data_IF_100779612016
#
_entry.id   IF_100779612016
#
_cell.length_a   1.000
_cell.length_b   1.000
_cell.length_c   1.000
_cell.angle_alpha   90.00
_cell.angle_beta   90.00
_cell.angle_gamma   90.00
#
_symmetry.space_group_name_H-M   'P 1'
#
loop_
_entity.id
_entity.type
_entity.pdbx_description
1 polymer ?
#
# COMPACT_ATOMS: atom_id res chain seq x y z
N UNK A 1 -46.94 -16.88 59.36
CA UNK A 1 -45.50 -16.01 59.78
C UNK A 1 -44.85 -16.29 58.68
N UNK A 2 -44.96 -15.27 57.90
CA UNK A 2 -44.33 -14.64 56.34
C UNK A 2 -42.73 -14.18 56.78
N UNK A 3 -41.89 -14.38 56.45
CA UNK A 3 -40.60 -13.94 56.14
C UNK A 3 -40.93 -13.60 54.81
N UNK A 4 -40.84 -11.84 54.64
CA UNK A 4 -40.16 -11.14 53.65
C UNK A 4 -38.58 -11.31 53.30
N UNK A 5 -38.55 -12.30 52.36
CA UNK A 5 -37.21 -12.07 51.79
C UNK A 5 -36.79 -10.36 51.33
N UNK A 6 -36.16 -9.90 51.38
CA UNK A 6 -35.55 -8.23 50.83
C UNK A 6 -34.86 -8.80 49.58
N UNK A 7 -35.24 -8.36 48.16
CA UNK A 7 -34.91 -8.47 46.87
C UNK A 7 -33.53 -7.52 47.08
N UNK A 8 -32.11 -7.88 47.06
CA UNK A 8 -31.44 -7.11 47.07
C UNK A 8 -31.28 -5.94 45.41
N UNK A 9 -31.30 -5.08 45.45
CA UNK A 9 -31.46 -4.39 44.10
C UNK A 9 -29.96 -4.49 43.95
N UNK A 10 -29.69 -5.20 42.95
CA UNK A 10 -28.56 -5.85 41.75
C UNK A 10 -29.11 -4.31 40.52
N UNK A 11 -28.60 -3.17 41.21
CA UNK A 11 -27.95 -2.06 39.94
C UNK A 11 -27.60 -2.92 39.17
N UNK A 12 -27.90 -3.26 38.25
CA UNK A 12 -27.06 -3.55 36.52
C UNK A 12 -26.73 -2.34 36.64
N UNK A 13 -25.06 -2.37 36.62
CA UNK A 13 -24.80 -1.27 36.19
C UNK A 13 -24.52 -1.41 34.48
N UNK A 14 -25.07 -0.44 33.67
CA UNK A 14 -25.17 -0.32 32.36
C UNK A 14 -23.60 0.03 32.31
N UNK A 15 -23.27 -1.01 31.11
CA UNK A 15 -21.80 -1.12 30.83
C UNK A 15 -21.29 0.18 29.75
N UNK A 16 -20.60 0.99 30.29
CA UNK A 16 -20.29 2.72 29.85
C UNK A 16 -19.72 2.21 28.19
N UNK A 17 -20.28 2.36 27.22
CA UNK A 17 -19.73 2.55 26.14
C UNK A 17 -18.40 2.97 25.92
N UNK A 18 -17.53 2.14 25.15
CA UNK A 18 -16.20 2.68 25.14
C UNK A 18 -15.77 3.69 24.33
N UNK A 19 -15.03 4.32 24.62
CA UNK A 19 -14.07 5.50 24.15
C UNK A 19 -13.29 5.15 23.37
N UNK A 20 -12.67 5.73 22.08
CA UNK A 20 -11.36 5.66 21.31
C UNK A 20 -10.67 6.91 21.59
N UNK A 21 -9.59 6.16 21.76
CA UNK A 21 -8.73 7.32 22.20
C UNK A 21 -8.20 8.62 21.79
N UNK A 22 -8.45 7.93 20.41
CA UNK A 22 -8.20 9.64 19.41
C UNK A 22 -9.88 10.36 19.13
N UNK A 23 -11.04 9.72 19.74
CA UNK A 23 -11.75 10.61 20.27
C UNK A 23 -11.72 11.55 21.86
N UNK A 24 -11.30 10.58 23.05
CA UNK A 24 -10.87 10.86 24.15
C UNK A 24 -9.69 12.56 23.98
N UNK A 25 -9.18 12.01 23.05
CA UNK A 25 -8.13 13.08 22.69
C UNK A 25 -8.72 14.33 21.98
N UNK A 26 -9.48 14.28 21.64
CA UNK A 26 -10.02 15.39 20.67
C UNK A 26 -10.94 16.18 21.52
N UNK A 27 -11.71 15.36 22.67
CA UNK A 27 -13.01 15.81 23.50
C UNK A 27 -12.30 16.95 24.45
N UNK A 28 -12.97 18.28 24.36
CA UNK A 28 -12.85 19.46 25.29
C UNK A 28 -14.19 19.66 26.26
N UNK A 29 -15.29 18.57 26.02
CA UNK A 29 -15.94 18.24 27.25
C UNK A 29 -15.44 18.00 28.58
N UNK A 30 -14.64 18.14 29.39
CA UNK A 30 -14.18 17.69 30.79
C UNK A 30 -15.38 17.71 32.04
N UNK A 31 -14.28 16.77 32.45
CA UNK A 31 -15.28 16.25 33.56
C UNK A 31 -16.57 15.36 33.98
N UNK A 32 -16.61 14.45 32.35
CA UNK A 32 -17.14 13.21 31.99
C UNK A 32 -16.48 11.99 32.71
N UNK A 33 -17.36 11.09 32.99
CA UNK A 33 -16.76 9.63 32.55
C UNK A 33 -16.90 9.02 31.69
N UNK A 34 -15.21 8.44 31.32
CA UNK A 34 -15.59 7.78 29.98
C UNK A 34 -14.76 6.53 29.87
N UNK A 35 -14.86 5.46 29.47
CA UNK A 35 -13.98 3.83 29.48
C UNK A 35 -13.59 4.40 27.97
N UNK A 36 -12.08 3.87 28.45
CA UNK A 36 -11.42 3.53 27.18
C UNK A 36 -10.69 2.19 27.58
N UNK A 37 -10.04 1.15 26.14
CA UNK A 37 -9.90 0.43 26.36
C UNK A 37 -8.66 0.24 25.52
N UNK A 38 -7.49 -0.44 25.75
CA UNK A 38 -6.63 -0.86 24.68
C UNK A 38 -5.35 -1.47 25.65
N UNK A 39 -3.92 -1.26 24.94
CA UNK A 39 -2.61 -1.70 25.54
C UNK A 39 -1.86 -0.32 25.82
N UNK A 40 -1.11 -1.12 26.70
CA UNK A 40 -0.15 0.00 27.78
C UNK A 40 0.84 -0.14 26.88
N UNK A 41 1.48 1.20 26.76
CA UNK A 41 2.74 1.41 26.12
C UNK A 41 3.52 2.21 26.97
N UNK A 42 3.30 2.03 28.41
CA UNK A 42 4.40 2.78 29.58
C UNK A 42 3.65 2.48 30.66
N UNK A 43 3.95 2.37 31.52
CA UNK A 43 3.72 1.97 32.98
C UNK A 43 4.51 3.01 33.74
N UNK A 44 4.49 4.03 34.33
CA UNK A 44 5.52 4.78 35.30
C UNK A 44 5.08 4.67 36.86
N UNK A 45 5.39 4.28 38.10
CA UNK A 45 5.15 4.17 39.26
C UNK A 45 5.65 5.59 39.30
N UNK A 46 5.37 6.05 40.50
CA UNK A 46 5.80 7.08 42.00
C UNK A 46 5.15 6.79 43.21
N UNK A 47 5.72 7.29 44.20
CA UNK A 47 5.02 7.43 45.69
C UNK A 47 3.72 7.91 45.55
N UNK A 48 2.98 8.95 44.88
CA UNK A 48 2.10 9.27 44.82
C UNK A 48 1.52 9.26 43.59
N UNK A 49 1.55 8.62 42.68
CA UNK A 49 0.53 8.78 41.04
C UNK A 49 1.07 7.61 40.63
N UNK A 50 0.79 6.80 39.65
CA UNK A 50 1.11 6.11 38.65
C UNK A 50 0.47 6.85 37.11
N UNK A 51 1.69 6.69 36.41
CA UNK A 51 0.97 6.94 34.59
C UNK A 51 1.13 5.86 34.38
N UNK A 52 -0.08 5.72 33.05
CA UNK A 52 0.07 4.69 32.31
C UNK A 52 -0.63 5.20 31.12
N UNK A 53 0.66 5.14 30.05
CA UNK A 53 0.03 5.69 28.26
C UNK A 53 -0.36 4.48 28.01
N UNK A 54 -1.99 4.82 27.36
CA UNK A 54 -2.44 3.79 26.75
C UNK A 54 -3.06 4.12 25.49
N UNK A 55 -3.14 2.93 24.51
CA UNK A 55 -3.06 3.17 23.33
C UNK A 55 -4.35 1.62 22.62
N UNK A 56 -5.07 2.34 21.43
CA UNK A 56 -5.99 1.50 21.57
C UNK A 56 -5.68 1.05 19.87
N UNK A 57 -4.80 1.16 19.28
CA UNK A 57 -4.23 1.68 17.90
C UNK A 57 -5.09 2.80 16.89
N UNK A 58 -6.38 3.51 17.60
CA UNK A 58 -6.87 4.66 16.55
C UNK A 58 -6.31 5.77 16.31
N UNK A 59 -5.03 6.01 17.02
CA UNK A 59 -4.17 6.95 16.43
C UNK A 59 -2.55 6.79 17.03
N UNK A 60 -1.42 7.84 16.86
CA UNK A 60 -0.38 7.50 17.04
C UNK A 60 0.17 7.66 18.59
N UNK A 61 -0.71 8.34 18.92
CA UNK A 61 -1.10 9.14 20.43
C UNK A 61 -1.53 8.33 20.77
N UNK A 62 -0.86 8.84 22.31
CA UNK A 62 -1.68 7.51 23.54
C UNK A 62 -2.19 8.67 24.54
N UNK A 63 -2.97 8.27 25.19
CA UNK A 63 -4.13 9.22 26.15
C UNK A 63 -2.99 8.51 27.80
N UNK A 64 -2.74 9.50 28.77
CA UNK A 64 -2.08 9.31 30.16
C UNK A 64 -3.62 9.01 30.51
N UNK A 65 -3.17 8.14 31.58
CA UNK A 65 -4.56 7.45 32.60
C UNK A 65 -3.30 7.98 33.92
N UNK A 66 -3.67 8.62 34.75
CA UNK A 66 -3.23 8.86 36.03
C UNK A 66 -3.68 8.12 37.09
N UNK A 67 -3.29 7.02 37.63
CA UNK A 67 -3.38 6.51 38.72
C UNK A 67 -3.52 7.04 39.94
N UNK A 68 -4.61 7.16 41.35
CA UNK A 68 -4.03 7.18 42.57
C UNK A 68 -3.74 5.65 42.76
N UNK A 69 -2.17 5.48 43.21
CA UNK A 69 -2.33 4.17 44.17
C UNK A 69 -3.11 3.67 45.02
N UNK A 70 -3.60 4.29 46.06
CA UNK A 70 -4.73 4.33 46.79
C UNK A 70 -6.04 3.51 46.39
N UNK A 71 -6.34 4.36 44.75
CA UNK A 71 -7.69 3.08 44.94
C UNK A 71 -7.53 2.28 43.90
N UNK A 72 -6.43 1.59 43.30
CA UNK A 72 -6.36 0.38 42.95
C UNK A 72 -5.11 -0.86 43.80
N UNK A 73 -5.98 -2.01 43.71
CA UNK A 73 -4.84 -3.25 44.18
C UNK A 73 -3.69 -2.75 43.96
N UNK A 74 -2.47 -2.69 44.52
CA UNK A 74 -1.04 -2.90 44.70
C UNK A 74 -0.42 -3.97 43.71
N UNK A 75 -1.62 -5.30 44.03
CA UNK A 75 -0.80 -6.20 42.90
C UNK A 75 -1.02 -6.02 41.40
N UNK A 76 -2.36 -5.26 41.23
CA UNK A 76 -2.41 -5.57 39.96
C UNK A 76 -1.96 -4.24 39.22
N UNK A 77 -1.58 -3.14 39.99
CA UNK A 77 -0.61 -1.98 39.57
C UNK A 77 0.56 -2.79 39.10
N UNK A 78 1.05 -3.91 40.04
CA UNK A 78 2.43 -4.17 39.92
C UNK A 78 2.41 -5.02 38.62
N UNK A 79 1.05 -5.75 38.32
CA UNK A 79 1.41 -6.80 37.14
C UNK A 79 0.94 -5.93 35.70
N UNK A 80 1.13 -4.71 35.75
CA UNK A 80 0.39 -3.53 34.48
C UNK A 80 1.99 -3.41 34.22
N UNK A 81 1.79 -4.23 33.02
CA UNK A 81 3.38 -3.91 32.25
C UNK A 81 3.10 -3.36 30.56
N UNK A 82 4.10 -3.25 29.93
CA UNK A 82 4.63 -2.99 28.20
C UNK A 82 3.64 -3.81 27.93
N UNK A 83 2.36 -3.57 26.94
CA UNK A 83 1.87 -4.74 26.32
C UNK A 83 0.80 -4.84 26.87
N UNK A 84 0.12 -4.97 28.63
CA UNK A 84 -0.87 -5.66 28.59
C UNK A 84 -2.16 -4.72 28.10
N UNK A 85 -3.25 -5.52 27.91
CA UNK A 85 -4.82 -4.89 27.91
C UNK A 85 -5.21 -4.92 28.97
N UNK A 86 -5.89 -3.55 28.76
CA UNK A 86 -6.55 -2.76 29.49
C UNK A 86 -7.85 -2.05 29.36
N UNK A 87 -9.11 -2.12 29.95
CA UNK A 87 -9.73 -1.40 30.42
C UNK A 87 -9.93 -0.29 31.28
N UNK A 88 -10.11 0.53 31.03
CA UNK A 88 -10.01 2.07 32.25
C UNK A 88 -11.04 3.12 32.63
N UNK A 89 -11.98 3.16 33.42
CA UNK A 89 -13.10 3.86 33.80
C UNK A 89 -12.11 5.04 34.42
N UNK A 90 -12.98 6.23 33.88
CA UNK A 90 -12.28 7.63 34.80
C UNK A 90 -12.73 9.00 34.22
N UNK A 91 -12.72 10.14 35.21
CA UNK A 91 -13.11 11.25 34.52
C UNK A 91 -11.79 11.83 33.58
N UNK A 92 -12.38 12.44 32.52
CA UNK A 92 -11.64 13.05 31.53
C UNK A 92 -11.48 14.18 31.83
N UNK A 93 -10.16 14.49 31.73
CA UNK A 93 -9.66 16.29 32.71
C UNK A 93 -8.87 16.57 31.38
N UNK A 94 -8.69 18.07 31.50
CA UNK A 94 -7.69 18.53 30.81
C UNK A 94 -6.31 18.40 31.24
N UNK A 95 -5.29 18.11 30.66
CA UNK A 95 -3.65 17.23 31.29
C UNK A 95 -3.15 18.50 31.40
N UNK A 96 -2.05 18.28 32.77
CA UNK A 96 -1.65 19.38 33.15
C UNK A 96 -0.14 19.37 32.86
N UNK A 97 0.23 18.34 31.99
CA UNK A 97 1.40 17.70 31.45
C UNK A 97 1.35 18.05 30.28
N UNK A 98 2.93 18.59 29.23
CA UNK A 98 3.17 19.10 28.40
C UNK A 98 3.25 18.26 27.36
N UNK A 99 2.56 18.85 25.46
CA UNK A 99 2.27 17.84 24.86
C UNK A 99 0.99 16.89 24.61
N UNK A 100 0.11 16.97 25.45
CA UNK A 100 -1.10 16.38 25.54
C UNK A 100 -2.31 17.51 25.99
N UNK A 101 -3.17 17.32 25.48
CA UNK A 101 -4.57 17.85 25.79
C UNK A 101 -5.31 17.73 26.99
N UNK A 102 -5.33 15.90 27.27
CA UNK A 102 -6.64 15.50 27.65
C UNK A 102 -5.89 14.77 28.39
N UNK A 103 -6.37 13.96 29.66
CA UNK A 103 -5.51 12.94 30.82
C UNK A 103 -6.84 12.12 31.05
N UNK A 104 -6.93 11.23 32.12
CA UNK A 104 -8.02 10.31 32.23
C UNK A 104 -7.51 10.13 33.97
N UNK A 105 -8.30 10.75 35.10
CA UNK A 105 -8.33 10.40 36.29
C UNK A 105 -8.86 9.39 36.77
N UNK A 106 -7.97 8.27 37.00
CA UNK A 106 -8.52 6.83 36.89
C UNK A 106 -9.40 6.09 37.98
N UNK A 107 -10.79 5.59 37.81
CA UNK A 107 -11.43 5.07 38.80
C UNK A 107 -11.72 3.56 38.96
N UNK A 108 -11.43 2.71 37.51
CA UNK A 108 -11.63 1.81 37.81
C UNK A 108 -10.26 1.39 36.80
N UNK A 109 -9.57 -0.07 37.09
CA UNK A 109 -9.11 -0.93 36.04
C UNK A 109 -9.25 -2.07 35.54
N UNK A 110 -10.03 -2.86 35.21
CA UNK A 110 -9.69 -4.07 34.86
C UNK A 110 -8.51 -4.86 34.12
N UNK A 111 -8.22 -6.00 34.29
CA UNK A 111 -7.10 -6.70 33.33
C UNK A 111 -7.57 -7.51 32.37
N UNK A 112 -7.47 -6.76 30.84
CA UNK A 112 -7.85 -8.19 29.88
C UNK A 112 -7.18 -9.33 29.40
N UNK A 113 -5.94 -8.47 29.91
CA UNK A 113 -4.68 -9.51 29.50
C UNK A 113 -3.36 -9.08 30.47
N UNK A 114 -2.40 -10.06 30.98
CA UNK A 114 -1.10 -9.85 31.21
C UNK A 114 -0.28 -9.48 30.08
N UNK A 115 0.97 -8.94 30.38
CA UNK A 115 2.22 -9.06 29.09
C UNK A 115 3.42 -9.74 29.82
N UNK A 116 4.04 -10.70 29.39
CA UNK A 116 5.12 -11.30 30.56
C UNK A 116 6.38 -10.67 29.64
N UNK A 117 7.63 -10.94 30.33
CA UNK A 117 8.48 -10.29 30.30
C UNK A 117 8.85 -10.59 29.45
N UNK A 118 9.06 -11.56 28.47
CA UNK A 118 9.59 -12.13 27.42
C UNK A 118 9.12 -11.37 25.95
N UNK A 119 7.90 -10.39 26.32
CA UNK A 119 7.24 -10.01 24.91
C UNK A 119 8.20 -9.23 23.81
N UNK A 120 8.33 -9.63 22.75
CA UNK A 120 9.25 -9.14 21.52
C UNK A 120 9.20 -8.17 21.30
N UNK A 121 8.16 -6.95 21.46
CA UNK A 121 7.74 -5.91 21.22
C UNK A 121 8.24 -4.64 22.43
N UNK A 122 8.98 -4.97 22.97
CA UNK A 122 9.65 -4.12 24.12
C UNK A 122 10.24 -2.28 23.89
N UNK A 123 10.46 -1.31 24.97
CA UNK A 123 10.32 -0.12 24.57
C UNK A 123 11.52 0.00 23.67
N UNK A 124 12.38 -0.67 23.93
CA UNK A 124 13.92 -0.26 22.78
C UNK A 124 13.77 -0.54 21.75
N UNK A 125 14.33 0.21 21.12
CA UNK A 125 14.58 0.72 19.24
C UNK A 125 14.85 -0.55 18.98
N UNK A 126 14.15 -1.68 18.15
CA UNK A 126 14.67 -2.48 17.57
C UNK A 126 14.74 -2.19 16.13
N UNK A 127 15.35 -3.36 15.04
CA UNK A 127 15.67 -3.22 14.06
C UNK A 127 14.15 -3.93 12.96
N UNK A 128 14.26 -3.12 12.07
CA UNK A 128 13.21 -3.47 11.30
C UNK A 128 13.27 -5.48 10.85
N UNK A 129 14.67 -5.68 10.56
CA UNK A 129 14.99 -7.17 10.15
C UNK A 129 14.09 -8.08 11.32
N UNK A 130 14.77 -7.70 12.77
CA UNK A 130 13.82 -8.21 13.66
C UNK A 130 12.48 -7.92 13.86
N UNK A 131 12.00 -6.91 13.42
CA UNK A 131 10.71 -6.78 13.75
C UNK A 131 9.83 -7.56 12.43
N UNK A 132 10.58 -8.02 11.45
CA UNK A 132 9.78 -8.90 10.46
C UNK A 132 9.71 -10.16 10.93
N UNK A 133 10.57 -11.03 12.11
CA UNK A 133 10.63 -12.03 12.13
C UNK A 133 9.28 -12.38 13.33
N UNK A 134 8.67 -11.05 14.00
CA UNK A 134 7.55 -10.84 14.49
C UNK A 134 6.56 -10.31 14.08
N UNK A 135 6.20 -10.07 12.26
CA UNK A 135 5.45 -9.79 11.57
C UNK A 135 3.88 -9.43 12.30
N UNK A 136 3.22 -10.54 13.10
CA UNK A 136 2.46 -10.84 13.91
C UNK A 136 2.08 -9.72 14.88
N UNK A 137 3.19 -9.10 15.36
CA UNK A 137 3.29 -8.42 16.79
C UNK A 137 3.52 -6.96 16.65
N UNK A 138 4.47 -6.94 15.53
CA UNK A 138 5.02 -5.69 14.57
C UNK A 138 4.07 -4.45 14.29
N UNK A 139 2.82 -4.94 14.15
CA UNK A 139 1.36 -4.08 14.21
C UNK A 139 1.74 -3.03 15.36
N UNK A 140 1.84 -3.82 16.80
CA UNK A 140 1.54 -2.91 18.12
C UNK A 140 3.01 -1.81 18.08
N UNK A 141 4.03 -1.39 16.97
CA UNK A 141 4.54 -0.71 17.74
C UNK A 141 4.60 0.66 17.47
N UNK A 142 4.30 1.92 17.26
CA UNK A 142 4.44 3.12 16.63
C UNK A 142 4.81 3.43 15.44
N UNK A 143 5.62 2.72 14.44
CA UNK A 143 6.07 2.38 13.16
C UNK A 143 5.27 1.88 12.58
N UNK A 144 5.15 0.59 12.84
CA UNK A 144 3.95 -0.30 11.65
C UNK A 144 2.47 0.14 12.38
N UNK A 145 2.02 0.95 13.02
CA UNK A 145 1.24 1.23 13.74
C UNK A 145 0.46 2.56 12.51
N UNK A 146 1.61 3.19 12.31
CA UNK A 146 1.56 4.58 11.49
C UNK A 146 1.09 4.19 10.29
N UNK A 147 2.37 3.06 9.58
CA UNK A 147 2.45 2.95 8.35
C UNK A 147 1.10 2.43 7.71
N UNK A 148 0.49 1.09 9.00
CA UNK A 148 -0.91 0.33 8.61
C UNK A 148 -2.34 1.43 8.59
N UNK A 149 -2.11 2.90 9.33
CA UNK A 149 -3.09 3.83 9.44
C UNK A 149 -3.23 4.38 7.92
N UNK A 150 -1.97 4.83 7.29
CA UNK A 150 -1.89 5.36 6.58
C UNK A 150 -2.12 4.35 5.01
N UNK A 151 -1.71 3.50 5.61
CA UNK A 151 -1.97 1.93 4.27
C UNK A 151 -3.51 2.35 4.14
N UNK A 152 -4.49 1.71 4.99
CA UNK A 152 -5.88 1.95 5.14
C UNK A 152 -6.14 3.61 4.21
N UNK A 153 -6.05 4.39 4.76
CA UNK A 153 -6.14 5.66 4.47
C UNK A 153 -6.04 6.14 2.76
N UNK A 154 -4.80 5.39 2.29
CA UNK A 154 -4.81 5.46 0.60
C UNK A 154 -5.36 4.45 0.37
N UNK A 155 -5.36 3.41 0.37
CA UNK A 155 -6.97 2.58 -0.23
C UNK A 155 -8.64 3.14 0.15
N UNK A 156 -9.02 3.92 0.96
CA UNK A 156 -9.93 4.78 0.80
C UNK A 156 -9.87 5.71 0.05
N UNK A 157 -8.60 6.35 -0.07
CA UNK A 157 -8.16 7.55 -1.10
C UNK A 157 -8.29 6.80 -2.90
N UNK A 158 -7.70 6.07 -3.04
CA UNK A 158 -8.13 5.44 -4.29
C UNK A 158 -9.35 5.18 -4.48
N UNK A 159 -9.84 4.08 -4.23
CA UNK A 159 -11.67 4.36 -4.09
C UNK A 159 -12.52 5.34 -4.43
N UNK A 160 -12.05 6.32 -3.47
CA UNK A 160 -12.96 7.74 -3.54
C UNK A 160 -12.59 8.25 -4.57
N UNK A 161 -11.39 8.06 -4.98
CA UNK A 161 -10.76 9.25 -6.67
C UNK A 161 -11.31 8.54 -7.63
N UNK A 162 -11.54 7.47 -7.69
CA UNK A 162 -11.65 6.34 -8.90
C UNK A 162 -13.52 6.92 -9.10
N UNK A 163 -14.34 6.70 -7.80
CA UNK A 163 -15.67 6.45 -7.38
C UNK A 163 -16.03 8.37 -8.16
N UNK A 164 -15.51 9.07 -7.54
CA UNK A 164 -16.01 10.46 -7.74
C UNK A 164 -15.42 11.32 -8.97
N UNK A 165 -14.59 10.27 -9.97
CA UNK A 165 -14.20 10.58 -11.06
C UNK A 165 -15.16 9.52 -12.40
N UNK A 166 -16.73 8.86 -11.70
CA UNK A 166 -17.41 8.46 -12.64
C UNK A 166 -16.59 6.55 -13.21
N UNK A 167 -15.38 6.32 -12.66
CA UNK A 167 -14.74 4.97 -12.78
C UNK A 167 -15.81 3.54 -12.26
N UNK A 168 -16.45 2.54 -12.73
CA UNK A 168 -16.54 1.59 -12.27
C UNK A 168 -15.45 0.72 -11.17
N UNK A 169 -15.42 0.20 -10.14
CA UNK A 169 -14.91 -0.86 -9.38
C UNK A 169 -14.77 -2.10 -10.23
N UNK A 170 -13.90 -2.66 -10.93
CA UNK A 170 -13.94 -3.58 -11.41
C UNK A 170 -13.38 -4.89 -10.72
N UNK A 171 -14.06 -6.14 -10.88
CA UNK A 171 -13.30 -7.31 -10.51
C UNK A 171 -13.08 -8.29 -11.73
N UNK A 172 -11.60 -8.46 -11.83
CA UNK A 172 -10.87 -9.45 -12.22
C UNK A 172 -10.47 -11.14 -12.01
N UNK A 173 -10.01 -11.86 -12.46
CA UNK A 173 -9.66 -13.08 -11.84
C UNK A 173 -8.71 -13.26 -10.97
N UNK A 174 -8.50 -14.01 -9.69
CA UNK A 174 -7.16 -13.76 -9.44
C UNK A 174 -6.79 -14.85 -10.12
N UNK A 175 -7.35 -16.65 -10.49
CA UNK A 175 -7.16 -17.36 -10.80
C UNK A 175 -7.21 -16.92 -12.22
N UNK A 176 -6.66 -17.46 -13.39
CA UNK A 176 -6.68 -17.02 -14.85
C UNK A 176 -6.01 -18.30 -15.46
N UNK A 177 -6.07 -18.43 -16.66
CA UNK A 177 -4.86 -18.96 -17.73
C UNK A 177 -4.60 -18.26 -18.57
N UNK A 178 -4.39 -16.88 -18.29
CA UNK A 178 -4.12 -16.05 -19.34
C UNK A 178 -2.73 -15.44 -18.54
N UNK A 179 -1.34 -14.68 -19.50
CA UNK A 179 -0.75 -14.72 -19.01
C UNK A 179 -0.49 -13.01 -19.90
N UNK A 180 -0.65 -11.75 -18.85
CA UNK A 180 -0.97 -10.82 -19.64
C UNK A 180 0.76 -10.29 -19.67
N UNK A 181 1.97 -10.47 -19.41
CA UNK A 181 2.67 -9.68 -19.19
C UNK A 181 3.96 -10.67 -20.35
N UNK A 182 3.31 -11.64 -20.81
CA UNK A 182 4.25 -12.68 -21.47
C UNK A 182 5.52 -13.37 -20.83
N UNK A 183 5.25 -12.99 -19.75
CA UNK A 183 7.05 -13.25 -19.25
C UNK A 183 6.97 -14.69 -18.16
N UNK A 184 6.15 -15.34 -18.25
CA UNK A 184 5.89 -17.29 -18.03
C UNK A 184 6.51 -17.04 -16.00
N UNK A 185 6.48 -16.28 -15.28
CA UNK A 185 6.95 -16.07 -13.89
C UNK A 185 5.58 -16.09 -13.45
N UNK A 186 4.74 -17.06 -13.90
CA UNK A 186 3.25 -16.82 -12.70
C UNK A 186 3.50 -17.99 -11.77
N UNK A 187 2.89 -17.85 -10.33
CA UNK A 187 2.40 -18.68 -9.44
C UNK A 187 0.95 -20.11 -10.19
N UNK A 188 1.49 -21.15 -10.27
CA UNK A 188 -0.04 -22.34 -10.58
C UNK A 188 -0.49 -22.84 -10.06
N UNK A 189 -1.66 -22.54 -10.13
CA UNK A 189 -2.37 -22.86 -9.19
C UNK A 189 -3.58 -24.62 -9.90
N UNK A 190 -3.49 -25.78 -9.01
CA UNK A 190 -4.08 -26.40 -9.15
C UNK A 190 -4.52 -27.37 -8.33
N UNK A 191 -5.12 -28.70 -8.53
CA UNK A 191 -6.13 -29.20 -7.29
C UNK A 191 -5.40 -30.80 -7.89
N UNK A 192 -4.62 -31.14 -8.61
CA UNK A 192 -3.79 -32.55 -9.16
C UNK A 192 -2.99 -32.31 -7.76
N UNK A 193 -3.35 -34.32 -7.31
CA UNK A 193 -2.02 -34.38 -6.71
C UNK A 193 -0.66 -34.99 -7.10
N UNK A 194 0.15 -33.58 -6.68
CA UNK A 194 1.61 -33.39 -7.02
C UNK A 194 2.41 -34.74 -7.17
N UNK A 195 2.20 -35.79 -5.60
CA UNK A 195 3.19 -36.51 -5.65
C UNK A 195 2.54 -38.05 -6.66
N UNK A 196 1.18 -37.99 -7.47
CA UNK A 196 0.96 -39.04 -8.20
C UNK A 196 0.98 -38.38 -9.43
N UNK A 197 1.36 -36.83 -9.59
CA UNK A 197 2.02 -36.69 -11.07
C UNK A 197 2.99 -36.80 -11.30
N UNK A 198 3.89 -36.87 -10.07
CA UNK A 198 5.32 -37.06 -10.14
C UNK A 198 5.67 -38.22 -10.17
N UNK A 199 4.93 -39.86 -9.75
CA UNK A 199 4.73 -40.64 -10.39
C UNK A 199 4.75 -41.14 -11.71
N UNK A 200 3.56 -40.35 -12.19
CA UNK A 200 3.05 -40.84 -13.38
C UNK A 200 3.87 -40.10 -14.38
N UNK A 201 4.97 -39.39 -14.22
CA UNK A 201 6.30 -38.59 -14.84
C UNK A 201 5.30 -37.57 -16.26
N UNK A 202 3.80 -36.89 -15.92
CA UNK A 202 3.14 -35.91 -17.14
C UNK A 202 1.82 -35.69 -16.01
N UNK A 203 2.01 -34.18 -16.46
CA UNK A 203 0.70 -33.36 -16.45
C UNK A 203 -0.44 -33.22 -16.97
N UNK A 204 -1.66 -34.22 -16.66
CA UNK A 204 -2.41 -34.71 -17.83
C UNK A 204 -3.47 -33.25 -16.79
N UNK A 205 -4.18 -31.79 -17.48
CA UNK A 205 -4.50 -30.52 -17.30
C UNK A 205 -5.54 -30.63 -16.84
N UNK A 206 -6.53 -32.08 -17.83
CA UNK A 206 -7.38 -31.84 -18.53
C UNK A 206 -8.20 -32.82 -17.08
N UNK A 207 -7.61 -33.11 -16.21
CA UNK A 207 -8.05 -33.84 -14.74
C UNK A 207 -8.01 -32.69 -13.50
N UNK A 208 -7.54 -31.57 -14.06
CA UNK A 208 -7.71 -30.44 -13.29
C UNK A 208 -8.93 -29.37 -12.88
N UNK A 209 -9.01 -28.94 -11.67
CA UNK A 209 -10.74 -27.93 -11.69
C UNK A 209 -11.30 -27.31 -12.85
N UNK A 210 -10.32 -26.54 -13.51
CA UNK A 210 -10.51 -26.01 -14.18
C UNK A 210 -10.38 -26.41 -15.87
N UNK A 211 -9.96 -27.90 -15.62
CA UNK A 211 -9.35 -28.52 -17.06
C UNK A 211 -8.62 -28.19 -17.81
N UNK A 212 -8.08 -27.14 -17.43
CA UNK A 212 -6.79 -26.74 -18.51
C UNK A 212 -5.50 -25.80 -17.05
N UNK A 213 -4.25 -25.66 -17.52
CA UNK A 213 -3.50 -25.44 -16.89
C UNK A 213 -3.51 -23.46 -16.26
N UNK A 214 -3.91 -23.47 -15.07
CA UNK A 214 -4.30 -22.10 -14.30
C UNK A 214 -3.01 -21.16 -13.51
N UNK A 215 -3.60 -20.50 -13.51
CA UNK A 215 -2.42 -19.68 -12.39
C UNK A 215 -2.71 -18.41 -11.45
N UNK A 216 -1.76 -17.88 -11.03
CA UNK A 216 -2.22 -16.60 -9.94
C UNK A 216 -1.92 -15.66 -11.32
N UNK A 217 -2.82 -14.45 -11.32
CA UNK A 217 -3.17 -13.03 -12.09
C UNK A 217 -1.52 -12.98 -11.80
N UNK A 218 -1.16 -12.13 -13.25
CA UNK A 218 0.09 -11.40 -12.59
C UNK A 218 -0.64 -9.42 -12.91
N UNK A 219 -1.58 -9.46 -13.33
CA UNK A 219 -2.18 -7.88 -13.75
C UNK A 219 -4.01 -8.25 -14.26
N UNK A 220 -4.72 -7.45 -13.73
CA UNK A 220 -5.95 -7.58 -14.23
C UNK A 220 -6.45 -6.61 -15.73
N UNK A 221 -5.12 -5.79 -15.95
CA UNK A 221 -5.28 -5.23 -17.29
C UNK A 221 -6.04 -5.60 -18.03
N UNK A 222 -5.73 -7.20 -18.86
CA UNK A 222 -6.33 -7.15 -20.42
C UNK A 222 -7.93 -7.65 -20.20
N UNK A 223 -8.26 -8.28 -18.54
CA UNK A 223 -9.46 -7.94 -18.48
C UNK A 223 -10.81 -6.62 -18.11
N UNK A 224 -9.79 -6.10 -17.52
CA UNK A 224 -10.15 -4.72 -17.28
C UNK A 224 -10.64 -4.11 -18.43
N UNK A 225 -9.56 -3.68 -19.86
CA UNK A 225 -9.83 -3.72 -20.74
C UNK A 225 -11.24 -3.71 -21.75
N UNK A 226 -11.72 -5.00 -21.12
CA UNK A 226 -12.93 -5.47 -21.50
C UNK A 226 -13.93 -4.31 -21.24
N UNK A 227 -13.73 -4.26 -19.58
CA UNK A 227 -14.70 -3.52 -18.66
C UNK A 227 -14.71 -1.96 -19.22
N UNK A 228 -13.84 -1.11 -19.47
CA UNK A 228 -13.44 -0.11 -20.11
C UNK A 228 -13.79 -0.04 -21.17
N UNK A 229 -14.08 -0.71 -22.49
CA UNK A 229 -14.55 -0.66 -23.80
C UNK A 229 -16.09 -1.34 -23.84
N UNK A 230 -16.71 -0.88 -22.27
CA UNK A 230 -17.98 -1.53 -22.07
C UNK A 230 -18.38 -0.56 -21.32
N UNK A 231 -18.30 -0.02 -20.87
CA UNK A 231 -17.98 1.28 -19.44
C UNK A 231 -17.70 2.10 -19.37
N UNK A 232 -16.98 2.66 -19.97
CA UNK A 232 -16.43 3.55 -20.63
C UNK A 232 -14.80 4.10 -19.81
N UNK A 233 -15.44 3.96 -18.30
CA UNK A 233 -13.77 3.81 -17.30
C UNK A 233 -13.74 3.16 -16.29
N UNK A 234 -13.00 1.97 -16.31
CA UNK A 234 -12.82 1.28 -14.73
C UNK A 234 -11.54 1.22 -14.34
N UNK A 235 -11.58 0.69 -12.90
CA UNK A 235 -10.52 0.67 -12.23
C UNK A 235 -10.14 -0.74 -11.60
N UNK A 236 -9.44 -1.50 -11.58
CA UNK A 236 -9.19 -2.85 -10.77
C UNK A 236 -8.80 -2.34 -9.41
N UNK A 237 -8.60 -3.10 -8.43
CA UNK A 237 -7.43 -2.58 -7.30
C UNK A 237 -7.71 -4.46 -6.35
N UNK A 238 -6.66 -4.86 -6.36
CA UNK A 238 -6.45 -6.52 -5.85
C UNK A 238 -5.10 -7.03 -5.90
N UNK A 239 -5.24 -7.81 -5.34
CA UNK A 239 -3.83 -8.25 -5.19
C UNK A 239 -3.29 -9.49 -6.53
N UNK A 240 -1.75 -9.26 -7.04
CA UNK A 240 -1.03 -9.43 -7.96
C UNK A 240 0.30 -10.65 -7.85
N UNK A 241 0.54 -11.40 -8.41
CA UNK A 241 1.72 -12.48 -7.68
C UNK A 241 2.68 -12.51 -9.11
N UNK A 242 3.72 -12.34 -8.27
CA UNK A 242 5.26 -12.75 -9.51
C UNK A 242 5.77 -13.76 -8.81
N UNK A 243 6.16 -14.63 -9.44
CA UNK A 243 6.90 -15.84 -9.27
C UNK A 243 8.82 -15.47 -9.59
N UNK A 244 8.70 -14.13 -9.32
CA UNK A 244 10.11 -13.70 -9.86
C UNK A 244 11.40 -14.32 -8.57
N UNK A 245 12.36 -14.79 -9.08
CA UNK A 245 13.18 -15.16 -7.69
C UNK A 245 14.23 -13.44 -7.71
N UNK A 246 13.21 -12.63 -7.20
CA UNK A 246 14.28 -11.48 -6.78
C UNK A 246 14.40 -11.07 -5.78
N UNK A 247 15.27 -10.97 -4.69
CA UNK A 247 15.54 -10.46 -3.36
C UNK A 247 15.77 -9.24 -3.12
N UNK A 248 14.92 -8.26 -3.65
CA UNK A 248 15.57 -6.90 -3.74
C UNK A 248 14.76 -6.42 -2.37
N UNK A 249 15.08 -5.10 -1.84
CA UNK A 249 13.88 -4.38 -1.00
C UNK A 249 12.44 -3.65 -1.87
N UNK A 250 12.62 -3.70 -3.22
CA UNK A 250 11.61 -3.37 -3.96
C UNK A 250 10.40 -4.57 -4.24
N UNK A 251 10.82 -5.64 -4.13
CA UNK A 251 10.28 -7.10 -5.31
C UNK A 251 9.53 -7.59 -3.74
N UNK A 252 7.98 -7.96 -4.19
CA UNK A 252 7.34 -8.74 -3.43
C UNK A 252 6.58 -9.59 -4.47
N UNK A 253 6.66 -11.28 -3.94
CA UNK A 253 5.59 -12.39 -4.79
C UNK A 253 4.13 -11.70 -5.07
N UNK A 254 3.83 -11.63 -3.74
CA UNK A 254 2.22 -10.71 -3.65
C UNK A 254 2.27 -9.33 -3.23
N UNK A 255 1.79 -8.50 -4.04
CA UNK A 255 1.31 -7.52 -3.83
C UNK A 255 -0.05 -6.75 -4.35
N UNK A 256 -0.48 -5.97 -4.29
CA UNK A 256 -1.54 -5.14 -4.56
C UNK A 256 -1.56 -3.84 -6.19
N UNK A 257 -2.70 -4.15 -6.76
CA UNK A 257 -2.27 -2.96 -7.85
C UNK A 257 -3.54 -2.31 -8.09
N UNK A 258 -3.14 -1.08 -8.27
CA UNK A 258 -3.99 -0.34 -8.95
C UNK A 258 -4.17 0.09 -10.56
N UNK A 259 -4.97 -0.30 -11.13
CA UNK A 259 -5.33 -0.66 -12.67
C UNK A 259 -6.47 -0.16 -13.86
N UNK A 260 -6.27 1.62 -13.18
CA UNK A 260 -7.36 1.75 -14.47
C UNK A 260 -7.36 2.18 -15.39
N UNK A 261 -8.51 1.57 -16.55
CA UNK A 261 -8.20 1.48 -18.10
C UNK A 261 -9.95 1.86 -18.24
N UNK A 262 -9.47 3.07 -19.46
CA UNK A 262 -9.98 4.43 -19.77
C UNK A 262 -9.95 3.83 -21.90
N UNK A 263 -11.64 4.01 -21.92
CA UNK A 263 -11.90 4.51 -23.19
C UNK A 263 -11.82 5.64 -23.62
N UNK A 264 -11.72 5.87 -25.01
CA UNK A 264 -11.28 7.44 -25.57
C UNK A 264 -10.15 8.22 -25.20
N UNK A 265 -9.23 7.13 -24.63
CA UNK A 265 -8.47 8.38 -24.37
C UNK A 265 -6.74 8.06 -25.12
N UNK A 266 -5.93 9.26 -25.29
CA UNK A 266 -4.69 9.29 -26.00
C UNK A 266 -3.91 9.27 -24.81
N UNK A 267 -2.42 9.29 -25.33
CA UNK A 267 -1.35 9.47 -24.14
C UNK A 267 -1.39 10.90 -23.03
N UNK A 268 -1.61 11.84 -23.78
CA UNK A 268 -1.66 12.96 -22.96
C UNK A 268 -3.12 13.38 -22.09
N UNK A 269 -4.25 12.49 -22.47
CA UNK A 269 -4.81 12.37 -21.45
C UNK A 269 -4.45 11.31 -20.50
N UNK A 270 -4.11 10.25 -20.89
CA UNK A 270 -3.28 9.19 -19.94
C UNK A 270 -2.27 9.88 -19.29
N UNK A 271 -1.23 10.94 -19.46
CA UNK A 271 -0.39 11.69 -18.61
C UNK A 271 -1.04 12.63 -17.43
N UNK A 272 -2.24 13.14 -18.09
CA UNK A 272 -3.10 13.51 -17.47
C UNK A 272 -3.48 12.94 -16.01
N UNK A 273 -4.20 11.90 -16.37
CA UNK A 273 -5.15 11.31 -15.56
C UNK A 273 -3.74 10.39 -14.22
N UNK A 274 -2.70 10.41 -14.84
CA UNK A 274 -1.63 9.72 -13.90
C UNK A 274 -1.27 10.49 -13.11
N UNK A 275 -1.11 11.78 -13.10
CA UNK A 275 -0.39 13.07 -12.33
C UNK A 275 -1.37 13.60 -11.42
N UNK A 276 -2.77 13.81 -12.13
CA UNK A 276 -3.57 13.67 -11.42
C UNK A 276 -4.23 12.79 -10.35
N UNK A 277 -4.02 11.75 -10.37
CA UNK A 277 -4.26 10.59 -9.72
C UNK A 277 -3.73 10.50 -8.45
N UNK A 278 -1.97 10.44 -8.86
CA UNK A 278 -0.97 10.50 -7.96
C UNK A 278 -0.93 11.44 -6.76
N UNK A 279 -0.95 12.97 -7.57
CA UNK A 279 -1.12 14.33 -6.57
C UNK A 279 -2.10 14.08 -6.10
N UNK A 280 -3.83 13.66 -6.29
CA UNK A 280 -4.66 13.57 -4.94
C UNK A 280 -4.62 12.24 -3.87
N UNK A 281 -3.35 11.12 -4.32
CA UNK A 281 -3.17 10.34 -3.04
C UNK A 281 -2.18 10.86 -2.32
N UNK A 282 -1.25 11.72 -2.77
CA UNK A 282 -0.50 12.40 -1.76
C UNK A 282 -0.80 13.19 -0.97
N UNK A 283 -1.91 13.90 -1.46
CA UNK A 283 -2.33 15.38 -0.53
C UNK A 283 -3.47 14.59 0.05
N UNK A 284 -4.45 13.38 0.08
CA UNK A 284 -5.15 13.02 0.82
C UNK A 284 -3.99 12.32 2.25
N UNK A 285 -2.99 11.58 1.92
CA UNK A 285 -2.26 11.49 2.71
C UNK A 285 -1.73 12.66 3.66
N UNK A 286 -1.55 14.09 2.83
CA UNK A 286 -1.35 15.16 3.90
C UNK A 286 -2.10 15.43 4.84
N UNK A 287 -3.22 15.67 4.31
CA UNK A 287 -4.47 16.06 4.80
C UNK A 287 -5.32 15.00 6.19
N UNK A 288 -5.13 13.69 5.65
CA UNK A 288 -5.72 12.90 6.93
C UNK A 288 -4.91 12.10 7.54
N UNK A 289 -3.58 12.50 7.48
CA UNK A 289 -2.58 11.16 8.46
C UNK A 289 -1.40 11.87 8.77
N UNK A 290 -1.95 13.39 8.86
CA UNK A 290 -0.54 14.23 9.61
C UNK A 290 0.25 13.62 10.58
N UNK A 291 -0.36 13.30 11.84
CA UNK A 291 0.05 12.77 12.97
C UNK A 291 1.22 11.54 12.71
N UNK A 292 0.48 10.51 11.90
CA UNK A 292 1.22 9.37 11.70
C UNK A 292 2.41 9.96 10.50
N UNK A 293 2.26 10.76 9.83
CA UNK A 293 3.32 11.30 8.71
C UNK A 293 4.02 12.51 9.43
N UNK A 294 3.94 13.29 10.48
CA UNK A 294 4.59 13.99 11.45
C UNK A 294 6.15 12.49 12.50
N UNK A 295 5.54 11.62 12.81
CA UNK A 295 6.14 11.12 13.09
C UNK A 295 7.01 9.89 12.10
N UNK A 296 6.79 9.60 11.47
CA UNK A 296 7.51 9.17 10.06
C UNK A 296 8.38 10.14 9.58
N UNK A 297 8.21 11.07 9.74
CA UNK A 297 9.30 12.43 8.94
C UNK A 297 10.18 12.67 10.44
N UNK A 298 10.04 12.34 11.51
CA UNK A 298 10.62 12.47 12.58
C UNK A 298 12.00 10.97 12.66
N UNK A 299 11.24 10.35 12.42
CA UNK A 299 11.78 8.74 12.89
C UNK A 299 12.21 7.94 11.60
N UNK A 300 11.69 8.29 10.80
CA UNK A 300 12.46 7.37 9.45
C UNK A 300 13.04 8.20 8.70
N UNK A 301 12.31 9.49 8.11
CA UNK A 301 13.37 10.44 6.93
C UNK A 301 12.97 11.81 7.20
N UNK A 302 13.38 12.45 7.52
CA UNK A 302 13.85 14.03 8.18
C UNK A 302 13.11 14.94 6.98
N UNK A 303 12.95 14.29 5.53
CA UNK A 303 12.83 14.91 4.47
C UNK A 303 11.24 14.61 3.71
N UNK A 304 10.61 13.37 4.58
CA UNK A 304 9.37 13.05 4.11
C UNK A 304 8.33 13.87 3.93
N UNK A 305 7.95 15.11 4.68
CA UNK A 305 7.05 15.58 4.49
C UNK A 305 6.98 16.84 3.90
N UNK A 306 8.22 17.49 3.15
CA UNK A 306 8.88 18.58 2.68
C UNK A 306 8.81 17.83 0.79
N UNK A 307 9.15 16.42 0.78
CA UNK A 307 9.21 15.81 -0.63
C UNK A 307 8.27 15.27 -0.86
N UNK A 308 7.16 15.16 -0.07
CA UNK A 308 5.47 14.79 -0.69
C UNK A 308 4.47 15.93 -0.69
N UNK A 309 4.97 17.43 -0.19
CA UNK A 309 4.49 19.14 -0.20
C UNK A 309 5.15 19.42 -1.58
N UNK A 310 6.44 18.85 -1.94
CA UNK A 310 6.91 19.30 -3.18
C UNK A 310 6.05 18.59 -4.57
N UNK A 311 6.05 16.93 -4.26
CA UNK A 311 4.84 16.57 -5.51
C UNK A 311 3.48 17.05 -5.72
N UNK A 312 3.13 17.00 -4.67
CA UNK A 312 1.86 17.74 -4.97
C UNK A 312 1.89 19.27 -5.66
N UNK A 313 2.69 19.71 -5.21
CA UNK A 313 3.27 21.47 -5.49
C UNK A 313 3.44 21.62 -7.37
N UNK A 314 4.45 20.95 -7.95
CA UNK A 314 5.22 20.81 -9.05
C UNK A 314 4.74 20.50 -9.83
N UNK A 315 4.44 20.71 -11.34
CA UNK A 315 4.20 19.74 -12.46
C UNK A 315 4.95 18.63 -12.84
N UNK A 316 4.79 17.69 -13.17
CA UNK A 316 5.49 16.55 -13.45
C UNK A 316 6.12 17.11 -15.01
N UNK A 317 7.32 16.71 -14.95
CA UNK A 317 8.07 17.23 -16.52
C UNK A 317 7.98 15.35 -17.50
N UNK A 318 7.28 15.98 -18.29
CA UNK A 318 6.81 15.08 -19.45
C UNK A 318 8.51 14.84 -20.32
N UNK A 319 8.77 13.68 -20.65
CA UNK A 319 10.08 13.22 -20.94
C UNK A 319 9.73 12.39 -22.10
N UNK A 320 10.69 12.28 -23.31
CA UNK A 320 10.63 11.10 -23.93
C UNK A 320 11.50 10.27 -23.48
N UNK A 321 11.75 9.20 -24.08
CA UNK A 321 12.77 8.28 -23.59
C UNK A 321 14.48 8.41 -24.25
N UNK A 322 14.50 9.21 -25.43
CA UNK A 322 15.41 9.47 -26.01
C UNK A 322 15.93 11.10 -25.47
N UNK A 323 15.53 11.77 -25.06
CA UNK A 323 15.72 12.57 -24.17
C UNK A 323 16.54 12.32 -23.56
N UNK A 324 15.42 11.15 -22.41
CA UNK A 324 15.89 10.81 -21.47
C UNK A 324 17.37 9.76 -21.26
N UNK A 325 17.56 9.46 -22.07
CA UNK A 325 18.81 8.54 -22.49
C UNK A 325 19.86 9.81 -22.92
N UNK A 326 19.52 10.59 -23.52
CA UNK A 326 20.85 11.38 -23.69
C UNK A 326 21.17 12.37 -22.75
N UNK A 327 20.03 12.99 -21.89
CA UNK A 327 20.89 13.66 -20.75
C UNK A 327 21.36 12.30 -19.73
N UNK A 328 20.92 11.00 -19.84
CA UNK A 328 22.23 9.84 -19.56
C UNK A 328 23.29 10.22 -19.95
N UNK A 329 23.35 9.73 -20.72
CA UNK A 329 25.24 10.03 -21.87
C UNK A 329 25.82 11.29 -21.17
N UNK A 330 24.76 12.61 -21.23
CA UNK A 330 25.46 13.67 -21.23
C UNK A 330 26.56 13.85 -19.94
N UNK A 331 25.47 12.90 -18.78
CA UNK A 331 26.23 12.97 -17.36
C UNK A 331 27.06 11.82 -17.58
N UNK A 332 27.31 11.00 -18.00
CA UNK A 332 28.50 10.11 -18.43
C UNK A 332 30.04 10.86 -18.92
N UNK A 333 29.54 11.82 -19.87
CA UNK A 333 30.30 12.53 -20.74
C UNK A 333 30.96 13.35 -19.75
N UNK A 334 30.24 13.95 -18.31
CA UNK A 334 30.53 14.79 -17.72
C UNK A 334 30.83 14.19 -16.09
N UNK A 335 31.42 12.81 -16.66
CA UNK A 335 31.99 11.90 -15.70
C UNK A 335 31.10 11.12 -13.97
N UNK A 336 30.33 11.97 -14.71
CA UNK A 336 28.96 10.45 -13.70
C UNK A 336 29.19 9.24 -13.91
N UNK A 337 29.66 8.35 -13.28
CA UNK A 337 29.57 6.86 -12.97
C UNK A 337 28.33 6.10 -12.39
N UNK A 338 27.49 4.90 -13.38
CA UNK A 338 26.21 4.28 -12.98
C UNK A 338 27.04 3.15 -12.78
N UNK A 339 26.15 2.55 -11.39
CA UNK A 339 26.54 1.24 -11.24
C UNK A 339 26.33 -0.07 -12.56
N UNK A 340 25.28 0.45 -13.15
CA UNK A 340 24.64 -0.12 -14.57
C UNK A 340 25.42 0.67 -15.79
N UNK A 341 26.11 0.59 -16.75
CA UNK A 341 26.64 1.47 -17.45
C UNK A 341 25.80 1.39 -18.96
N UNK A 342 25.41 2.94 -19.10
CA UNK A 342 24.68 3.34 -20.20
C UNK A 342 25.28 2.80 -21.44
N UNK A 343 24.83 2.06 -22.03
CA UNK A 343 25.27 1.61 -23.43
C UNK A 343 24.66 2.12 -24.79
N UNK A 344 23.35 2.79 -24.37
CA UNK A 344 22.92 3.92 -25.75
C UNK A 344 21.37 3.86 -25.49
N UNK A 345 20.75 3.88 -26.82
CA UNK A 345 19.33 4.06 -27.10
C UNK A 345 19.06 2.23 -27.18
N UNK A 346 17.90 2.22 -27.10
CA UNK A 346 16.99 1.15 -26.79
C UNK A 346 17.64 -0.24 -25.53
N UNK A 347 18.08 0.72 -24.82
CA UNK A 347 18.39 -0.08 -23.15
C UNK A 347 17.36 0.23 -22.07
N UNK A 348 17.07 -1.02 -21.65
CA UNK A 348 16.26 -1.03 -20.15
C UNK A 348 16.95 -0.54 -19.04
N UNK A 349 16.45 0.52 -18.96
CA UNK A 349 16.64 1.55 -17.57
C UNK A 349 16.82 1.18 -16.34
N UNK A 350 17.53 1.04 -15.56
CA UNK A 350 17.80 1.12 -14.06
C UNK A 350 17.35 1.46 -12.96
N UNK A 351 16.96 1.55 -12.39
CA UNK A 351 16.39 2.51 -10.80
C UNK A 351 17.04 3.52 -10.58
N UNK A 352 18.70 3.31 -10.78
CA UNK A 352 19.27 4.59 -10.76
C UNK A 352 19.35 5.52 -11.68
N UNK A 353 19.25 4.85 -12.74
CA UNK A 353 19.45 5.52 -14.17
C UNK A 353 18.04 7.10 -13.82
N UNK A 354 17.02 6.11 -13.67
CA UNK A 354 15.30 6.82 -13.10
C UNK A 354 15.69 8.03 -12.37
N UNK A 355 16.09 7.31 -10.88
CA UNK A 355 16.55 8.21 -9.99
C UNK A 355 16.91 9.21 -10.45
N UNK A 356 18.73 9.25 -10.93
CA UNK A 356 19.34 10.39 -11.60
C UNK A 356 18.22 11.25 -12.34
N UNK A 357 17.44 10.90 -13.25
CA UNK A 357 16.92 11.94 -14.12
C UNK A 357 15.67 13.06 -12.82
N UNK A 358 15.12 12.27 -12.02
CA UNK A 358 14.23 12.62 -10.82
C UNK A 358 14.62 13.68 -9.97
N UNK A 359 15.90 13.15 -9.28
CA UNK A 359 16.71 13.18 -7.75
C UNK A 359 17.70 14.66 -8.08
N UNK A 360 18.20 13.74 -9.35
CA UNK A 360 19.41 15.14 -9.72
C UNK A 360 19.58 16.11 -10.90
N UNK A 361 19.13 15.55 -11.94
CA UNK A 361 18.97 16.49 -13.00
C UNK A 361 17.30 17.22 -13.19
N UNK A 362 16.60 17.12 -13.01
CA UNK A 362 15.10 17.62 -12.70
C UNK A 362 14.47 17.93 -11.39
N UNK A 363 14.80 17.08 -10.49
CA UNK A 363 14.32 17.82 -9.35
C UNK A 363 12.38 17.36 -8.91
N UNK A 364 12.37 16.76 -9.60
CA UNK A 364 10.62 16.82 -9.69
C UNK A 364 10.48 15.62 -10.01
N UNK A 365 8.95 14.90 -10.01
CA UNK A 365 8.88 13.64 -10.69
C UNK A 365 8.26 13.53 -12.35
N UNK A 366 8.97 12.79 -13.14
CA UNK A 366 9.10 12.41 -14.48
C UNK A 366 8.02 11.71 -15.21
N UNK A 367 7.02 12.07 -15.90
CA UNK A 367 6.90 11.14 -17.00
C UNK A 367 7.27 10.70 -18.20
N UNK A 368 8.19 9.70 -17.99
CA UNK A 368 8.61 9.10 -19.38
C UNK A 368 7.99 8.43 -20.68
N UNK A 369 7.91 8.92 -21.43
CA UNK A 369 7.37 8.20 -22.78
C UNK A 369 7.93 7.92 -23.84
N UNK A 370 7.07 7.36 -25.11
CA UNK A 370 7.98 7.04 -26.46
C UNK A 370 9.27 6.15 -26.43
N UNK A 371 8.88 4.81 -25.53
CA UNK A 371 10.19 4.06 -25.19
C UNK A 371 10.23 3.14 -26.28
N UNK A 372 11.45 2.22 -26.74
CA UNK A 372 11.90 1.54 -27.37
C UNK A 372 10.74 -0.12 -27.90
N UNK A 373 10.50 -0.85 -28.87
CA UNK A 373 9.09 -1.55 -28.64
C UNK A 373 9.48 -2.88 -28.39
N UNK A 374 11.09 -3.21 -28.68
CA UNK A 374 11.86 -4.09 -27.55
C UNK A 374 11.97 -4.50 -26.18
N UNK A 375 11.44 -3.10 -25.50
CA UNK A 375 11.61 -2.92 -23.89
C UNK A 375 10.24 -2.98 -23.48
N UNK A 376 9.08 -3.19 -24.43
CA UNK A 376 7.41 -2.67 -23.68
C UNK A 376 7.11 -4.10 -24.18
N UNK A 377 5.51 -4.00 -23.48
CA UNK A 377 4.53 -5.05 -23.70
C UNK A 377 3.94 -4.74 -25.08
N UNK A 378 3.51 -6.01 -25.60
CA UNK A 378 2.77 -6.15 -26.70
C UNK A 378 1.86 -5.93 -26.70
N UNK A 379 0.95 -5.48 -25.90
CA UNK A 379 -0.54 -4.56 -25.88
C UNK A 379 -0.37 -2.98 -26.05
N UNK A 380 0.93 -2.65 -26.23
CA UNK A 380 1.00 -1.09 -26.06
C UNK A 380 0.91 -0.77 -28.00
N UNK A 381 0.26 0.10 -27.82
CA UNK A 381 -0.06 0.96 -29.46
C UNK A 381 1.41 1.26 -29.82
N UNK A 382 1.79 1.12 -31.21
CA UNK A 382 3.04 1.42 -31.38
C UNK A 382 2.86 3.44 -31.95
N UNK A 383 4.09 3.92 -32.07
CA UNK A 383 4.00 5.28 -32.83
C UNK A 383 4.28 5.11 -34.06
N UNK A 384 3.60 6.19 -34.93
CA UNK A 384 3.98 6.29 -36.52
C UNK A 384 5.59 6.37 -36.91
N UNK A 385 6.80 6.44 -35.85
CA UNK A 385 8.27 5.89 -36.44
C UNK A 385 8.35 4.19 -36.12
N UNK A 386 7.26 3.85 -36.04
CA UNK A 386 7.39 2.42 -36.10
C UNK A 386 8.48 1.89 -35.20
N UNK A 387 9.08 2.27 -34.16
CA UNK A 387 10.39 2.09 -33.35
C UNK A 387 9.82 2.28 -31.65
N UNK A 388 9.29 2.93 -31.49
CA UNK A 388 8.55 3.77 -30.20
C UNK A 388 7.18 3.40 -29.56
N UNK A 389 7.06 2.64 -29.08
CA UNK A 389 5.76 2.81 -28.10
C UNK A 389 4.98 3.87 -27.01
N UNK A 390 3.69 3.93 -27.13
CA UNK A 390 3.25 4.82 -26.23
C UNK A 390 2.83 4.48 -24.67
N UNK A 391 4.01 4.29 -24.50
CA UNK A 391 4.24 3.79 -22.87
C UNK A 391 4.23 5.19 -21.77
N UNK A 392 3.79 4.85 -20.69
CA UNK A 392 4.22 6.03 -19.68
C UNK A 392 4.59 5.32 -18.46
N UNK A 393 5.74 6.16 -18.12
CA UNK A 393 6.14 5.22 -17.11
C UNK A 393 6.48 7.01 -16.05
N UNK A 394 5.52 6.58 -14.51
CA UNK A 394 6.16 7.83 -13.76
C UNK A 394 6.77 7.83 -12.99
N UNK A 395 7.89 8.31 -13.07
CA UNK A 395 9.28 8.25 -12.11
C UNK A 395 9.08 9.12 -10.95
N UNK A 396 9.75 8.27 -9.69
CA UNK A 396 9.26 9.18 -8.72
C UNK A 396 10.91 9.17 -7.79
N UNK A 397 11.06 10.19 -7.07
CA UNK A 397 12.54 10.33 -5.76
C UNK A 397 12.40 9.06 -5.23
N UNK A 398 13.38 8.48 -4.86
CA UNK A 398 13.55 7.39 -3.96
C UNK A 398 12.90 5.80 -4.61
N UNK A 399 11.97 5.80 -5.63
CA UNK A 399 11.07 5.07 -5.91
C UNK A 399 11.60 4.54 -7.14
N UNK A 400 11.92 5.34 -8.03
CA UNK A 400 11.96 4.84 -9.93
C UNK A 400 10.67 4.80 -10.18
N UNK A 401 10.51 3.69 -10.94
CA UNK A 401 9.07 3.63 -11.62
C UNK A 401 7.60 3.30 -10.51
N UNK A 402 7.18 3.99 -10.32
CA UNK A 402 5.75 4.12 -9.39
C UNK A 402 4.53 3.50 -10.49
N UNK A 403 4.52 4.05 -11.19
CA UNK A 403 3.36 3.97 -12.29
C UNK A 403 3.59 3.95 -13.81
N UNK A 404 3.47 2.40 -14.43
CA UNK A 404 3.72 1.81 -15.55
C UNK A 404 2.39 1.66 -16.51
N UNK A 405 2.08 2.59 -17.47
CA UNK A 405 1.30 3.28 -18.29
C UNK A 405 0.87 2.98 -19.83
N UNK A 406 0.44 2.64 -20.96
CA UNK A 406 0.47 2.88 -22.07
C UNK A 406 -1.30 3.28 -22.37
N UNK A 407 -1.17 3.73 -23.97
CA UNK A 407 -1.99 3.61 -24.56
C UNK A 407 -2.28 2.93 -25.74
N UNK A 408 -3.52 1.34 -25.52
CA UNK A 408 -3.43 0.00 -25.94
C UNK A 408 -3.38 0.23 -27.34
N UNK A 409 -3.09 -1.25 -27.91
CA UNK A 409 -3.09 -0.97 -29.40
C UNK A 409 -4.89 -1.41 -29.92
N UNK A 410 -5.74 -0.58 -30.44
CA UNK A 410 -6.83 -0.58 -30.90
C UNK A 410 -7.36 -1.80 -32.28
N UNK A 411 -5.77 -1.94 -32.92
CA UNK A 411 -5.92 -1.83 -33.98
C UNK A 411 -6.03 -3.74 -34.22
N UNK A 412 -6.77 -4.53 -34.66
CA UNK A 412 -6.67 -6.10 -34.91
C UNK A 412 -5.40 -6.75 -35.26
N UNK A 413 -5.35 -6.28 -36.11
CA UNK A 413 -4.33 -6.86 -37.85
C UNK A 413 -2.66 -6.44 -36.37
N UNK A 414 -2.74 -5.45 -36.58
CA UNK A 414 -1.19 -5.15 -35.45
C UNK A 414 -1.05 -5.69 -34.16
N UNK A 415 -2.03 -5.96 -33.32
CA UNK A 415 -2.29 -6.71 -32.67
C UNK A 415 -1.52 -8.28 -32.29
N UNK A 416 -2.26 -8.77 -33.07
CA UNK A 416 -2.10 -9.97 -34.07
C UNK A 416 -0.66 -10.10 -33.99
N UNK A 417 -0.28 -9.14 -35.31
CA UNK A 417 1.21 -9.20 -35.20
C UNK A 417 2.31 -9.23 -34.30
N UNK A 418 2.16 -8.13 -33.35
CA UNK A 418 2.64 -8.28 -31.99
C UNK A 418 2.91 -9.35 -31.09
N UNK A 419 1.68 -9.98 -30.60
CA UNK A 419 1.64 -11.36 -30.11
C UNK A 419 2.61 -12.58 -30.59
N UNK A 420 2.21 -12.87 -32.24
CA UNK A 420 2.96 -13.29 -32.98
C UNK A 420 4.36 -13.12 -33.13
N UNK A 421 4.67 -11.69 -33.13
CA UNK A 421 6.15 -11.33 -33.10
C UNK A 421 7.02 -11.85 -31.95
N UNK A 422 5.85 -12.35 -30.56
CA UNK A 422 6.62 -12.77 -29.43
C UNK A 422 6.88 -13.77 -29.34
N UNK A 423 6.32 -14.71 -30.26
CA UNK A 423 6.29 -16.22 -30.02
C UNK A 423 5.01 -16.63 -29.25
N UNK A 424 4.14 -15.64 -28.92
CA UNK A 424 3.00 -16.01 -28.38
C UNK A 424 1.69 -16.37 -29.29
N UNK A 425 0.88 -17.70 -28.70
CA UNK A 425 -0.31 -18.11 -29.73
C UNK A 425 -1.42 -17.17 -29.59
N UNK A 426 -1.66 -16.27 -30.66
CA UNK A 426 -3.12 -15.44 -31.02
C UNK A 426 -4.22 -15.85 -30.37
N UNK A 427 -4.38 -17.23 -30.66
CA UNK A 427 -5.82 -18.27 -30.52
C UNK A 427 -5.88 -18.15 -28.89
N UNK A 428 -4.92 -18.31 -28.24
CA UNK A 428 -4.70 -17.62 -26.71
C UNK A 428 -5.25 -16.96 -26.17
N UNK A 429 -5.53 -15.70 -27.31
CA UNK A 429 -6.00 -14.80 -26.54
C UNK A 429 -7.19 -13.93 -27.65
N UNK A 430 -8.05 -15.04 -28.01
CA UNK A 430 -8.72 -14.91 -29.48
C UNK A 430 -10.45 -13.94 -28.69
N UNK A 431 -10.69 -13.93 -27.01
CA UNK A 431 -11.56 -13.32 -26.20
C UNK A 431 -11.18 -12.24 -26.20
N UNK A 432 -10.05 -11.45 -25.73
CA UNK A 432 -9.12 -10.23 -25.78
C UNK A 432 -9.16 -9.59 -27.36
N UNK A 433 -9.06 -10.05 -28.53
CA UNK A 433 -9.02 -10.08 -29.53
C UNK A 433 -10.18 -9.35 -30.11
N UNK A 434 -11.47 -9.80 -29.71
CA UNK A 434 -12.80 -10.13 -30.13
C UNK A 434 -13.12 -8.29 -29.80
N UNK A 435 -12.38 -7.60 -28.97
CA UNK A 435 -13.07 -6.43 -28.64
C UNK A 435 -12.49 -5.15 -29.61
N UNK A 436 -11.18 -5.73 -30.62
CA UNK A 436 -10.63 -5.16 -31.13
C UNK A 436 -11.47 -5.54 -32.86
N UNK A 437 -12.74 -6.91 -32.94
CA UNK A 437 -13.01 -7.07 -33.93
C UNK A 437 -13.83 -6.05 -33.87
N UNK A 438 -14.82 -6.06 -32.80
CA UNK A 438 -16.65 -5.87 -32.54
C UNK A 438 -16.18 -4.29 -31.67
N UNK A 439 -16.12 -3.56 -32.88
CA UNK A 439 -16.29 -1.57 -32.01
C UNK A 439 -15.11 -1.50 -31.08
N UNK A 440 -14.29 -1.64 -31.99
CA UNK A 440 -12.57 -0.86 -31.10
C UNK A 440 -12.88 0.45 -31.22
N UNK A 441 -12.08 0.98 -30.16
CA UNK A 441 -11.78 2.49 -29.73
C UNK A 441 -10.63 2.54 -29.17
N UNK A 442 -9.99 3.92 -29.52
CA UNK A 442 -8.97 4.01 -28.79
C UNK A 442 -8.90 4.21 -27.00
N UNK A 443 -7.90 3.41 -26.45
CA UNK A 443 -8.35 3.28 -24.95
C UNK A 443 -6.56 3.36 -24.26
N UNK A 444 -6.97 3.69 -23.07
CA UNK A 444 -5.87 3.09 -22.45
C UNK A 444 -5.71 3.27 -20.62
N UNK A 445 -4.49 3.50 -20.10
CA UNK A 445 -4.20 2.68 -18.19
C UNK A 445 -3.04 2.88 -18.32
N UNK A 446 -2.89 2.54 -17.28
CA UNK A 446 -1.71 2.15 -16.49
C UNK A 446 -1.66 1.82 -15.07
N UNK A 447 -0.84 0.67 -14.70
CA UNK A 447 -0.52 0.00 -13.18
C UNK A 447 0.39 0.93 -12.30
N UNK A 448 -0.65 1.05 -11.42
CA UNK A 448 -0.02 1.70 -9.80
C UNK A 448 0.73 0.08 -8.70
N UNK A 449 1.60 0.25 -8.53
CA UNK A 449 2.02 -0.91 -7.64
C UNK A 449 1.38 0.07 -6.03
N UNK A 450 0.80 -0.47 -4.97
CA UNK A 450 0.04 -0.22 -3.95
C UNK A 450 1.14 -0.12 -2.83
N UNK A 451 2.19 -0.93 -2.52
CA UNK A 451 3.04 -1.14 -1.77
C UNK A 451 4.23 0.27 -2.06
N UNK A 452 4.46 0.24 -3.62
CA UNK A 452 5.24 1.30 -4.16
C UNK A 452 4.88 2.94 -3.46
N UNK A 453 3.41 2.93 -3.74
CA UNK A 453 2.99 3.61 -3.55
C UNK A 453 2.97 4.49 -1.71
N UNK A 454 2.94 3.03 -0.98
CA UNK A 454 3.00 3.19 0.70
C UNK A 454 4.42 3.68 1.06
N UNK A 455 5.55 2.96 0.46
CA UNK A 455 7.08 3.30 0.34
C UNK A 455 7.28 4.70 0.44
N UNK A 456 6.58 5.21 -0.31
CA UNK A 456 6.65 6.99 -1.01
C UNK A 456 6.20 7.45 0.02
N UNK A 457 5.12 7.45 0.64
CA UNK A 457 4.00 8.42 1.28
C UNK A 457 4.27 7.93 2.86
N UNK A 458 5.33 6.66 2.75
CA UNK A 458 5.70 6.46 4.38
C UNK A 458 7.11 7.23 4.60
N UNK A 459 7.83 6.91 3.53
CA UNK A 459 9.53 6.89 3.43
C UNK A 459 10.22 6.07 3.62
N UNK A 460 9.91 4.56 4.05
CA UNK A 460 10.06 3.22 4.38
C UNK A 460 11.14 2.74 3.14
N UNK A 461 11.82 2.20 3.79
CA UNK A 461 13.33 1.87 3.06
C UNK A 461 13.07 0.41 2.07
N UNK A 462 12.21 -0.35 2.90
CA UNK A 462 11.43 -2.25 2.27
C UNK A 462 10.04 -2.12 2.06
N UNK A 463 9.61 -2.66 1.05
CA UNK A 463 8.31 -3.00 0.36
C UNK A 463 7.79 -4.12 1.45
N UNK A 464 8.60 -5.02 1.99
CA UNK A 464 8.01 -5.41 3.01
C UNK A 464 7.53 -5.32 4.51
N UNK A 465 7.92 -3.76 4.72
CA UNK A 465 7.84 -3.16 5.81
C UNK A 465 6.40 -2.14 5.58
N UNK A 466 5.63 -2.30 4.25
CA UNK A 466 4.62 -1.51 4.03
C UNK A 466 3.34 -2.59 3.67
N UNK A 467 3.77 -3.87 3.30
CA UNK A 467 2.56 -5.01 3.24
C UNK A 467 2.38 -5.81 5.13
N UNK A 468 1.45 -6.22 5.61
CA UNK A 468 0.99 -6.67 6.53
C UNK A 468 2.57 -7.98 6.96
N UNK A 469 1.83 -8.49 6.01
CA UNK A 469 2.43 -9.86 5.76
C UNK A 469 3.57 -10.38 4.77
N UNK A 470 4.86 -10.23 4.58
CA UNK A 470 5.48 -10.31 3.08
C UNK A 470 6.12 -12.08 3.10
#
# INVERSE_FOLDING_TARGET
MGMLVESNNLQTTQEMKRTKVVDALKCTDFGKDINVKGWVRSHRSSKAVDFIALNDGSTINNIQVVVDPATVDAETLKSITTGACLSVVGTLVESQGKGQTSEIQCKEIEVYGLCPADYPMQKKGQSFEYMRKYAHLRLRTNTFGAVFRIRHNMAIAIHKYFHDHGFYYFHTPIVTASDCEGAGNMFQVTTLDLDRVAKAGEVDYSKDFFGTKTNLTVSGQLEGELGATALGAIYTFGPTFRAENSNTPRHLAEFWMVEPEVAFLDQEGLMDLEEDFIKYCVNWALDNCRDDLEFLNKMIDKQLIATLESVVKEDFVRLTYTEGINILEEAVKNGRKFEFPITGWGMDLSSEHERYLVEEHFKRPVIMTDYPKEIKAFYMKKNADDKTMQGTDVLFPRIGEIIGGSVREENYDKLVAEIEARGMKASSYDWYLDTRRYGSCPHGGFGLGFERLILFVTGMQNIRDVIPFA
#
